data_IF_942581656981
#
_entry.id   IF_942581656981
#
_cell.length_a   1.000
_cell.length_b   1.000
_cell.length_c   1.000
_cell.angle_alpha   90.00
_cell.angle_beta   90.00
_cell.angle_gamma   90.00
#
_symmetry.space_group_name_H-M   'P 1'
#
loop_
_entity.id
_entity.type
_entity.pdbx_description
1 polymer ?
#
# COMPACT_ATOMS: atom_id res chain seq x y z
N UNK A 1 -8.07 4.92 28.79
CA UNK A 1 -9.05 5.97 28.46
C UNK A 1 -10.11 5.52 27.51
N UNK A 2 -11.33 5.42 27.74
CA UNK A 2 -12.51 5.05 26.86
C UNK A 2 -12.28 5.75 25.23
N UNK A 3 -12.38 4.83 24.26
CA UNK A 3 -12.67 5.43 22.83
C UNK A 3 -13.25 6.32 22.71
N UNK A 4 -13.33 7.73 22.09
CA UNK A 4 -14.11 8.53 21.63
C UNK A 4 -14.10 9.32 20.65
N UNK A 5 -14.53 9.25 19.61
CA UNK A 5 -15.19 10.04 18.79
C UNK A 5 -13.83 11.58 18.69
N UNK A 6 -12.57 11.23 17.47
CA UNK A 6 -11.93 12.52 17.26
C UNK A 6 -11.33 12.89 16.28
N UNK A 7 -11.05 14.25 15.57
CA UNK A 7 -10.55 14.59 14.37
C UNK A 7 -9.32 14.36 14.40
N UNK A 8 -8.12 13.75 13.60
CA UNK A 8 -7.25 13.26 13.66
C UNK A 8 -6.68 13.61 12.58
N UNK A 9 -5.91 14.46 12.49
CA UNK A 9 -4.66 15.06 11.35
C UNK A 9 -3.42 14.21 11.22
N UNK A 10 -3.91 13.39 10.08
CA UNK A 10 -2.85 12.18 9.54
C UNK A 10 -1.53 12.72 8.47
N UNK A 11 -0.68 12.78 8.55
CA UNK A 11 0.74 13.53 8.04
C UNK A 11 1.20 12.44 7.04
N UNK A 12 1.92 12.49 5.89
CA UNK A 12 2.71 11.92 4.97
C UNK A 12 3.58 12.24 4.47
N UNK A 13 4.14 11.48 4.10
CA UNK A 13 5.82 12.43 3.39
C UNK A 13 6.45 10.87 2.28
N UNK A 14 6.06 10.99 1.39
CA UNK A 14 6.62 9.23 0.62
C UNK A 14 7.98 9.33 0.66
N UNK A 15 8.62 8.20 -0.27
CA UNK A 15 9.52 8.00 -0.10
C UNK A 15 9.93 8.76 -1.62
N UNK A 16 9.19 9.16 -2.71
CA UNK A 16 9.50 9.57 -4.21
C UNK A 16 9.94 11.72 -3.41
N UNK A 17 9.39 12.39 -2.39
CA UNK A 17 10.01 13.07 -1.85
C UNK A 17 9.25 14.37 -2.79
N UNK A 18 8.10 13.94 -3.27
CA UNK A 18 7.54 14.63 -3.76
C UNK A 18 6.52 15.68 -3.16
N UNK A 19 6.12 15.88 -1.91
CA UNK A 19 5.64 16.57 -1.08
C UNK A 19 5.30 16.36 0.45
N UNK A 20 4.43 16.67 1.25
CA UNK A 20 3.24 16.26 2.47
C UNK A 20 2.22 16.60 1.71
N UNK A 21 1.64 15.42 2.00
CA UNK A 21 0.02 15.03 2.15
C UNK A 21 -0.16 15.14 3.79
N UNK A 22 -1.41 16.02 3.97
CA UNK A 22 -2.07 15.88 5.06
C UNK A 22 -3.71 15.42 4.55
N UNK A 23 -4.09 14.51 5.96
CA UNK A 23 -5.70 14.36 5.41
C UNK A 23 -6.36 14.53 7.05
N UNK A 24 -7.41 15.03 7.00
CA UNK A 24 -8.42 15.23 8.46
C UNK A 24 -9.32 13.68 8.08
N UNK A 25 -9.24 12.91 9.64
CA UNK A 25 -10.33 12.52 9.74
C UNK A 25 -10.99 12.25 10.58
N UNK A 26 -12.48 12.28 10.71
CA UNK A 26 -13.24 11.50 11.97
C UNK A 26 -13.04 10.16 12.13
N UNK A 27 -12.37 9.73 13.46
CA UNK A 27 -12.32 8.93 13.97
C UNK A 27 -12.44 7.99 15.14
N UNK A 28 -13.65 6.70 15.44
CA UNK A 28 -14.30 6.93 16.54
C UNK A 28 -14.23 5.25 16.63
N UNK A 29 -15.08 5.00 17.54
CA UNK A 29 -15.16 3.55 18.43
C UNK A 29 -16.56 2.90 16.82
N UNK A 30 -16.76 2.01 16.53
CA UNK A 30 -17.73 1.27 15.89
C UNK A 30 -18.34 0.54 16.90
N UNK A 31 -19.90 0.96 16.83
CA UNK A 31 -20.64 0.25 18.09
C UNK A 31 -21.49 -0.97 17.68
N UNK A 32 -21.19 -1.16 16.13
CA UNK A 32 -21.47 -2.69 15.64
C UNK A 32 -20.79 -4.08 15.41
N UNK A 33 -19.79 -4.17 15.70
CA UNK A 33 -18.34 -4.89 15.59
C UNK A 33 -17.63 -5.38 16.64
N UNK A 34 -17.79 -5.39 17.79
CA UNK A 34 -17.11 -5.69 18.62
C UNK A 34 -16.46 -4.52 19.40
N UNK A 35 -15.77 -4.73 20.64
CA UNK A 35 -15.03 -3.78 21.44
C UNK A 35 -13.55 -3.73 20.60
N UNK A 36 -13.11 -2.31 20.41
CA UNK A 36 -12.17 -2.19 19.72
C UNK A 36 -12.18 -1.76 18.75
N UNK A 37 -13.51 -1.77 17.49
CA UNK A 37 -13.76 -1.75 16.17
C UNK A 37 -13.35 -0.21 16.31
N UNK A 38 -13.07 0.23 14.86
CA UNK A 38 -12.54 1.82 14.63
C UNK A 38 -13.79 2.03 13.20
N UNK A 39 -13.95 3.20 12.84
CA UNK A 39 -14.37 3.46 12.15
C UNK A 39 -13.84 4.80 11.93
N UNK A 40 -13.52 5.04 10.14
CA UNK A 40 -12.71 6.64 10.19
C UNK A 40 -13.97 6.85 8.78
N UNK A 41 -14.11 8.44 8.79
CA UNK A 41 -14.47 9.32 7.60
C UNK A 41 -13.69 10.07 7.51
N UNK A 42 -13.15 10.06 5.84
CA UNK A 42 -12.13 11.35 5.51
C UNK A 42 -13.19 12.63 5.73
N UNK A 43 -12.93 13.76 6.38
CA UNK A 43 -13.45 15.45 6.12
C UNK A 43 -12.55 15.67 5.15
N UNK A 44 -11.57 16.12 5.12
CA UNK A 44 -10.11 16.75 4.29
C UNK A 44 -8.93 16.19 3.97
N UNK A 45 -8.62 17.02 3.13
CA UNK A 45 -6.97 16.25 2.28
C UNK A 45 -6.54 17.36 1.34
N UNK A 46 -5.15 17.70 1.66
CA UNK A 46 -4.81 18.65 1.07
C UNK A 46 -2.97 18.18 0.42
N UNK A 47 -1.93 18.38 -0.22
CA UNK A 47 -0.81 17.88 -0.56
C UNK A 47 0.05 19.40 -0.77
N UNK A 48 1.44 19.23 -0.13
CA UNK A 48 1.92 20.26 -0.34
C UNK A 48 3.57 20.06 -0.94
N UNK A 49 3.60 20.83 -2.21
CA UNK A 49 5.02 19.89 -3.07
C UNK A 49 5.89 20.93 -1.85
N UNK A 50 7.15 19.82 -1.71
CA UNK A 50 8.27 20.51 -0.99
C UNK A 50 9.08 21.74 -1.95
N UNK A 51 8.80 22.29 -1.08
CA UNK A 51 10.01 23.78 -1.60
C UNK A 51 11.64 23.00 -1.81
N UNK A 52 12.05 23.53 -3.47
CA UNK A 52 13.13 22.65 -4.16
C UNK A 52 14.03 22.43 -3.57
N UNK A 53 14.48 23.46 -2.55
CA UNK A 53 16.08 23.35 -1.84
C UNK A 53 15.59 22.42 -0.49
N UNK A 54 14.55 21.89 0.28
CA UNK A 54 13.79 21.00 1.27
C UNK A 54 14.11 19.45 0.52
N UNK A 55 13.33 19.26 -1.05
CA UNK A 55 13.14 18.28 -1.62
C UNK A 55 14.54 17.63 -1.92
N UNK A 56 15.44 18.50 -2.03
CA UNK A 56 17.13 18.41 -2.69
C UNK A 56 17.37 17.74 -1.28
N UNK A 57 17.46 17.94 -0.09
CA UNK A 57 18.21 18.11 1.09
C UNK A 57 17.44 16.49 1.15
N UNK A 58 15.99 15.98 1.59
CA UNK A 58 15.30 14.69 1.60
C UNK A 58 15.88 13.84 0.72
N UNK A 59 15.81 14.10 -0.83
CA UNK A 59 16.49 12.95 -1.68
C UNK A 59 17.99 12.91 -1.36
N UNK A 60 18.92 13.94 -0.98
CA UNK A 60 20.28 13.74 -0.68
C UNK A 60 20.65 12.79 0.62
N UNK A 61 19.11 12.73 1.56
CA UNK A 61 19.61 11.70 2.80
C UNK A 61 19.04 10.50 2.67
N UNK A 62 17.82 10.36 1.65
CA UNK A 62 17.47 8.94 1.66
C UNK A 62 18.39 7.90 1.18
N UNK A 63 18.65 7.21 1.88
CA UNK A 63 19.99 6.06 1.78
C UNK A 63 21.07 6.31 1.19
N UNK A 64 21.14 7.65 1.80
CA UNK A 64 22.92 8.11 1.90
C UNK A 64 23.57 7.04 2.15
N UNK A 65 24.87 6.98 1.44
CA UNK A 65 25.78 6.40 1.79
C UNK A 65 26.68 7.12 2.92
N UNK A 66 27.17 8.59 3.12
CA UNK A 66 26.80 8.87 4.01
C UNK A 66 26.30 9.87 4.59
N UNK A 67 26.56 11.01 5.39
CA UNK A 67 25.67 12.37 5.20
C UNK A 67 26.04 12.63 7.07
N UNK A 68 26.68 13.85 7.27
CA UNK A 68 26.80 14.52 8.45
C UNK A 68 25.93 14.36 9.44
N UNK A 69 25.86 14.36 10.84
CA UNK A 69 24.85 14.31 12.16
C UNK A 69 24.13 15.59 11.69
N UNK A 70 24.70 16.85 11.81
CA UNK A 70 24.81 18.19 11.92
C UNK A 70 23.72 18.30 10.37
N UNK A 71 23.67 17.87 9.58
CA UNK A 71 23.01 17.83 8.17
C UNK A 71 21.72 17.69 8.24
N UNK A 72 21.37 15.82 8.80
CA UNK A 72 20.40 15.06 9.46
C UNK A 72 19.63 15.91 10.60
N UNK A 73 20.08 16.38 11.37
CA UNK A 73 19.59 17.13 12.54
C UNK A 73 19.00 18.35 12.24
N UNK A 74 19.61 19.08 10.99
CA UNK A 74 18.92 20.33 10.39
C UNK A 74 17.87 19.51 9.65
N UNK A 75 17.72 18.56 9.05
CA UNK A 75 16.51 18.13 7.94
C UNK A 75 15.40 17.51 9.00
N UNK A 76 16.20 16.69 10.00
CA UNK A 76 15.33 16.53 11.30
C UNK A 76 13.86 17.80 11.25
N UNK A 77 14.19 18.62 12.20
CA UNK A 77 13.38 19.80 12.32
C UNK A 77 12.78 20.72 11.45
N UNK A 78 14.05 21.08 10.09
CA UNK A 78 12.94 21.51 9.14
C UNK A 78 11.96 20.74 8.34
N UNK A 79 11.82 19.66 8.27
CA UNK A 79 11.02 18.75 7.95
C UNK A 79 9.98 19.30 9.18
N UNK A 80 10.14 18.61 10.44
CA UNK A 80 9.12 18.88 11.56
C UNK A 80 7.87 20.31 11.63
N UNK A 81 9.07 21.78 11.07
CA UNK A 81 8.30 22.70 10.73
C UNK A 81 7.39 22.55 9.44
N UNK A 82 7.69 22.27 8.45
CA UNK A 82 7.60 21.59 7.21
C UNK A 82 5.96 21.22 7.58
N UNK A 83 5.63 20.04 8.22
CA UNK A 83 4.89 19.68 8.45
C UNK A 83 3.90 20.32 9.85
N UNK A 84 4.04 21.06 10.53
CA UNK A 84 3.28 21.83 11.57
C UNK A 84 2.60 22.84 10.15
N UNK A 85 3.43 23.35 9.06
CA UNK A 85 3.06 24.36 8.12
C UNK A 85 1.61 23.75 7.43
N UNK A 86 2.25 22.50 7.22
CA UNK A 86 1.29 22.02 6.30
C UNK A 86 0.03 21.49 7.27
N UNK A 87 -0.25 21.19 8.60
CA UNK A 87 -1.01 20.54 9.16
C UNK A 87 -2.18 22.18 9.42
N UNK A 88 -1.64 23.08 9.93
CA UNK A 88 -2.11 24.47 10.22
C UNK A 88 -2.86 25.14 9.04
N UNK A 89 -1.84 25.11 7.64
CA UNK A 89 -2.76 25.57 6.62
C UNK A 89 -3.61 24.47 6.40
N UNK A 90 -4.02 23.15 6.38
CA UNK A 90 -4.76 22.16 6.13
C UNK A 90 -6.12 22.55 6.89
N UNK A 91 -5.92 22.77 8.31
CA UNK A 91 -7.10 23.25 9.51
C UNK A 91 -7.95 24.46 9.24
N UNK A 92 -6.72 25.01 8.84
CA UNK A 92 -7.42 27.06 8.46
C UNK A 92 -8.25 26.78 6.80
N UNK A 93 -7.64 26.16 6.08
CA UNK A 93 -8.51 26.21 4.73
C UNK A 93 -9.99 25.71 5.00
N UNK A 94 -10.17 24.51 5.92
CA UNK A 94 -11.38 23.53 5.92
C UNK A 94 -12.16 24.04 7.18
N UNK A 95 -11.33 24.88 7.70
CA UNK A 95 -12.12 25.61 9.37
C UNK A 95 -12.15 24.12 10.48
N UNK A 96 -10.86 23.55 10.77
CA UNK A 96 -11.57 22.16 11.22
C UNK A 96 -9.73 21.86 11.69
N UNK A 97 -10.31 21.96 13.66
CA UNK A 97 -8.83 21.32 14.23
C UNK A 97 -9.14 20.17 14.97
N UNK A 98 -7.38 19.23 14.32
CA UNK A 98 -7.31 18.50 15.08
C UNK A 98 -7.05 18.20 16.13
N UNK A 99 -7.46 17.02 17.33
CA UNK A 99 -7.44 16.68 18.36
C UNK A 99 -6.57 15.44 18.28
N UNK A 100 -5.69 15.64 17.67
CA UNK A 100 -4.30 14.59 17.70
C UNK A 100 -3.92 14.81 16.25
N UNK A 101 -2.90 14.51 15.96
CA UNK A 101 -1.51 14.36 14.71
C UNK A 101 -1.11 13.28 14.70
N UNK A 102 -1.09 12.19 13.44
CA UNK A 102 -0.24 11.17 13.06
C UNK A 102 0.68 11.50 11.73
N UNK A 103 1.97 11.92 12.50
CA UNK A 103 3.45 12.29 11.62
C UNK A 103 4.14 11.11 11.36
N UNK A 104 3.43 10.07 10.16
CA UNK A 104 4.78 9.68 9.51
C UNK A 104 6.43 9.65 9.58
N UNK A 105 6.18 11.01 9.12
CA UNK A 105 7.54 11.87 8.83
C UNK A 105 7.72 11.25 7.62
N UNK A 106 9.45 11.95 7.27
CA UNK A 106 9.98 11.24 5.76
C UNK A 106 10.84 10.10 6.59
N UNK A 107 11.47 8.98 5.77
CA UNK A 107 11.62 7.24 5.56
C UNK A 107 13.03 7.76 5.42
N UNK A 108 14.06 7.81 5.85
CA UNK A 108 15.45 7.98 5.62
C UNK A 108 16.30 6.88 5.32
N UNK A 109 15.88 5.78 5.84
CA UNK A 109 16.75 4.24 5.97
C UNK A 109 15.51 3.39 6.53
N UNK A 110 15.47 2.13 5.51
CA UNK A 110 14.45 0.91 6.03
C UNK A 110 15.27 -0.29 5.63
N UNK A 111 15.58 -0.96 6.21
CA UNK A 111 15.93 -2.29 6.56
C UNK A 111 15.01 -3.50 6.98
N UNK A 112 14.13 -3.69 5.79
CA UNK A 112 13.32 -5.04 6.13
C UNK A 112 13.93 -5.97 7.01
N UNK A 113 14.94 -6.49 6.22
CA UNK A 113 15.50 -7.86 6.77
C UNK A 113 16.81 -7.68 7.45
N UNK A 114 17.06 -8.73 8.65
CA UNK A 114 18.01 -8.21 9.71
C UNK A 114 19.21 -8.61 8.99
N UNK A 115 19.89 -7.25 9.10
CA UNK A 115 21.63 -7.28 8.52
C UNK A 115 22.76 -6.97 9.93
N UNK A 116 24.40 -7.85 9.19
CA UNK A 116 25.07 -7.50 10.72
C UNK A 116 25.49 -6.18 10.80
N UNK A 117 25.60 -5.69 12.26
CA UNK A 117 26.11 -4.43 11.98
C UNK A 117 26.81 -4.31 13.79
N UNK A 118 28.06 -3.91 13.84
CA UNK A 118 28.67 -3.74 15.51
C UNK A 118 28.07 -4.81 16.32
N UNK A 119 28.48 -5.96 15.37
CA UNK A 119 28.54 -7.36 16.01
C UNK A 119 27.59 -8.06 16.39
N UNK A 120 26.00 -7.36 15.86
CA UNK A 120 24.54 -7.90 15.72
C UNK A 120 23.72 -7.94 14.56
N UNK A 121 22.54 -8.53 14.73
CA UNK A 121 21.96 -8.96 13.44
C UNK A 121 20.63 -8.73 13.22
N UNK A 122 20.40 -7.45 13.18
CA UNK A 122 19.09 -6.62 13.30
C UNK A 122 18.06 -6.18 12.34
N UNK A 123 17.16 -6.32 11.84
CA UNK A 123 16.53 -5.16 11.56
C UNK A 123 16.44 -3.89 11.54
N UNK A 124 15.99 -2.98 10.89
CA UNK A 124 15.84 -1.45 11.42
C UNK A 124 15.29 -0.71 10.46
N UNK A 125 14.71 0.65 10.60
CA UNK A 125 14.01 1.45 10.28
C UNK A 125 14.42 3.03 10.70
N UNK A 126 14.67 4.45 9.92
CA UNK A 126 14.64 5.51 10.36
C UNK A 126 13.50 6.60 9.75
N UNK A 127 12.15 7.15 10.53
CA UNK A 127 11.64 8.22 10.34
C UNK A 127 12.44 9.79 10.63
N UNK A 128 12.46 10.98 10.38
CA UNK A 128 12.56 12.09 10.64
C UNK A 128 11.20 13.21 10.39
N UNK A 129 11.22 14.19 11.37
CA UNK A 129 10.34 15.21 11.03
C UNK A 129 10.23 14.85 12.78
N UNK A 130 10.91 16.49 13.33
CA UNK A 130 10.66 16.24 14.90
C UNK A 130 9.35 16.98 15.44
N UNK A 131 8.78 15.80 16.36
CA UNK A 131 7.15 15.45 16.68
C UNK A 131 7.30 16.70 17.48
N UNK A 132 8.45 16.80 18.99
CA UNK A 132 7.84 17.81 19.77
C UNK A 132 7.80 19.30 19.08
N UNK A 133 7.98 19.36 18.20
CA UNK A 133 8.02 20.53 17.24
C UNK A 133 7.05 20.83 16.94
N UNK A 134 6.55 19.63 16.21
CA UNK A 134 4.78 19.81 15.57
C UNK A 134 3.99 19.67 16.83
N UNK A 135 3.95 19.34 18.16
CA UNK A 135 3.56 18.80 19.19
C UNK A 135 3.21 20.55 19.60
N UNK A 136 4.16 21.32 20.05
CA UNK A 136 4.78 22.22 21.05
C UNK A 136 4.45 23.51 20.23
N UNK A 137 4.35 23.48 18.67
CA UNK A 137 3.75 24.75 17.62
C UNK A 137 2.47 24.56 17.72
N UNK A 138 1.77 23.56 17.34
CA UNK A 138 -0.04 23.20 17.07
C UNK A 138 -0.52 23.05 18.57
N UNK A 139 0.41 23.12 19.74
CA UNK A 139 -0.74 22.46 20.76
C UNK A 139 -1.48 21.61 21.04
N UNK A 140 -0.91 20.68 19.63
CA UNK A 140 -2.15 19.25 19.91
C UNK A 140 -0.91 18.11 20.03
N UNK A 141 -0.80 16.74 20.75
CA UNK A 141 -0.20 15.62 20.76
C UNK A 141 0.00 15.18 19.48
N UNK A 142 1.18 14.77 19.13
CA UNK A 142 1.76 13.82 17.69
C UNK A 142 2.13 12.83 18.18
N UNK A 143 1.26 11.83 17.78
CA UNK A 143 2.10 10.64 17.36
C UNK A 143 2.63 10.52 16.52
N UNK A 144 4.05 9.54 16.26
CA UNK A 144 5.28 9.36 15.13
C UNK A 144 5.55 8.47 15.86
N UNK A 145 6.72 8.20 14.84
CA UNK A 145 7.57 6.74 15.06
C UNK A 145 6.71 5.21 14.91
N UNK A 146 5.88 5.27 13.64
CA UNK A 146 4.94 3.89 14.15
C UNK A 146 5.96 2.33 13.59
N UNK A 147 6.60 2.69 12.95
CA UNK A 147 7.30 1.36 12.37
C UNK A 147 7.87 0.21 13.02
N UNK A 148 9.08 0.87 14.48
CA UNK A 148 10.17 0.00 15.09
C UNK A 148 9.07 -0.64 15.97
N UNK A 149 7.85 -0.76 16.07
CA UNK A 149 7.49 -1.50 17.59
C UNK A 149 6.77 -3.02 16.53
N UNK A 150 6.18 -2.65 15.29
CA UNK A 150 5.73 -4.02 14.64
C UNK A 150 7.43 -4.66 14.35
N UNK A 151 8.45 -3.82 13.94
CA UNK A 151 10.02 -4.64 13.36
C UNK A 151 10.29 -5.67 14.90
N UNK A 152 9.92 -4.81 16.04
CA UNK A 152 10.53 -5.64 17.32
C UNK A 152 10.20 -7.12 17.49
N UNK A 153 8.73 -7.46 17.10
CA UNK A 153 7.83 -8.08 17.25
C UNK A 153 8.18 -9.28 16.11
N UNK A 154 9.10 -8.48 15.45
CA UNK A 154 9.72 -9.73 13.63
C UNK A 154 8.69 -9.24 12.40
N UNK A 155 8.32 -8.53 12.63
CA UNK A 155 7.30 -7.33 11.56
C UNK A 155 8.58 -6.74 10.91
N UNK A 156 8.01 -6.52 9.58
CA UNK A 156 9.10 -5.95 8.14
C UNK A 156 8.75 -4.18 8.76
N UNK A 157 7.73 -3.79 9.33
CA UNK A 157 7.30 -2.58 9.80
C UNK A 157 6.83 -1.31 8.19
N UNK A 158 6.03 -2.43 7.37
CA UNK A 158 5.55 -2.13 6.46
C UNK A 158 4.83 -3.94 5.56
N UNK A 159 3.82 -3.31 4.51
CA UNK A 159 3.10 -2.25 4.72
C UNK A 159 2.12 -1.87 5.79
N UNK A 160 1.71 -1.01 6.08
CA UNK A 160 0.80 -0.74 7.52
C UNK A 160 -0.72 0.02 7.25
N UNK A 161 -0.15 0.55 5.54
CA UNK A 161 -1.75 0.92 5.49
C UNK A 161 -3.24 -0.42 5.26
N UNK A 162 -2.49 -1.84 5.04
CA UNK A 162 -3.73 -2.44 5.26
C UNK A 162 -4.47 -2.56 6.56
N UNK A 163 -4.50 -1.50 7.34
CA UNK A 163 -4.97 -1.75 8.32
C UNK A 163 -6.56 -0.47 8.47
N UNK A 164 -6.08 0.19 7.67
CA UNK A 164 -6.94 1.44 6.89
C UNK A 164 -8.28 0.58 6.28
N UNK A 165 -7.37 -0.36 5.12
CA UNK A 165 -8.45 -1.25 4.05
C UNK A 165 -9.04 -2.24 5.25
N UNK A 166 -8.84 -2.50 6.25
CA UNK A 166 -10.15 -3.68 6.91
C UNK A 166 -10.82 -2.84 7.42
N UNK A 167 -10.32 -1.42 8.47
CA UNK A 167 -11.44 -0.65 9.04
C UNK A 167 -12.54 -0.07 7.31
N UNK A 168 -12.19 0.69 6.49
CA UNK A 168 -12.35 1.22 5.46
C UNK A 168 -13.64 0.23 4.99
N UNK A 169 -13.30 -1.23 4.77
CA UNK A 169 -14.29 -2.46 3.76
C UNK A 169 -14.66 -3.67 4.41
N UNK A 170 -14.00 -3.78 6.03
CA UNK A 170 -14.49 -4.76 6.55
C UNK A 170 -16.58 -4.70 6.32
N UNK A 171 -16.96 -5.44 6.02
CA UNK A 171 -18.59 -6.01 5.87
C UNK A 171 -18.85 -6.99 6.87
N UNK A 172 -19.92 -7.12 7.40
CA UNK A 172 -20.50 -8.32 8.11
C UNK A 172 -21.05 -9.48 7.59
N UNK A 173 -21.18 -9.29 5.93
CA UNK A 173 -22.18 -10.41 5.33
C UNK A 173 -21.54 -10.49 4.25
N UNK A 174 -20.57 -9.10 3.40
CA UNK A 174 -19.88 -9.17 2.39
C UNK A 174 -18.13 -9.34 2.33
N UNK A 175 -17.60 -10.52 2.08
CA UNK A 175 -16.75 -10.62 1.93
C UNK A 175 -15.38 -9.59 0.91
N UNK A 176 -15.03 -8.78 0.67
CA UNK A 176 -14.05 -8.15 0.36
C UNK A 176 -12.24 -8.48 -0.42
N UNK A 177 -12.26 -8.47 -1.35
CA UNK A 177 -10.60 -8.47 -1.87
C UNK A 177 -10.86 -6.97 -3.09
N UNK A 178 -9.42 -6.17 -1.91
CA UNK A 178 -8.85 -4.92 -3.05
C UNK A 178 -7.77 -5.06 -3.78
N UNK A 179 -7.81 -5.88 -4.98
CA UNK A 179 -6.79 -6.25 -5.68
C UNK A 179 -6.45 -4.54 -6.26
N UNK A 180 -4.93 -4.00 -6.12
CA UNK A 180 -4.39 -3.02 -6.67
C UNK A 180 -3.40 -3.75 -8.18
N UNK A 181 -3.75 -3.29 -9.19
CA UNK A 181 -2.46 -3.49 -10.50
C UNK A 181 -2.26 -2.17 -10.70
N UNK A 182 -1.06 -2.18 -10.17
CA UNK A 182 0.16 -1.47 -10.69
C UNK A 182 1.07 -1.51 -11.07
N UNK A 183 2.43 -1.38 -11.01
CA UNK A 183 3.60 -2.59 -11.77
C UNK A 183 3.85 -4.04 -11.34
N UNK A 184 3.39 -4.02 -9.90
CA UNK A 184 3.03 -5.58 -9.52
C UNK A 184 1.69 -5.81 -8.83
N UNK A 185 0.84 -6.66 -8.88
CA UNK A 185 -0.69 -6.55 -9.10
C UNK A 185 -0.39 -7.38 -6.88
N UNK A 186 -1.61 -6.45 -6.55
CA UNK A 186 -1.22 -6.93 -5.03
C UNK A 186 -2.67 -7.14 -4.32
N UNK A 187 -2.99 -8.05 -3.63
CA UNK A 187 -4.41 -8.25 -2.77
C UNK A 187 -4.24 -7.64 -1.44
N UNK A 188 -5.39 -7.36 -0.70
CA UNK A 188 -5.89 -7.69 1.09
C UNK A 188 -7.42 -7.96 0.39
N UNK A 189 -7.63 -9.03 1.30
CA UNK A 189 -8.36 -10.45 0.95
C UNK A 189 -9.22 -9.55 2.96
N UNK A 190 -10.28 -9.55 2.77
CA UNK A 190 -11.15 -9.39 4.04
C UNK A 190 -12.40 -10.14 4.40
N UNK A 191 -12.44 -11.01 4.87
CA UNK A 191 -13.56 -11.87 5.11
C UNK A 191 -14.66 -11.50 5.58
N UNK A 192 -15.48 -11.61 5.32
CA UNK A 192 -17.30 -11.36 6.07
C UNK A 192 -17.23 -11.64 7.13
N UNK A 193 -17.33 -10.65 7.82
CA UNK A 193 -17.51 -10.83 9.48
C UNK A 193 -16.13 -10.66 10.51
N UNK A 194 -15.37 -11.41 9.30
CA UNK A 194 -14.06 -11.60 9.73
C UNK A 194 -12.85 -10.51 10.69
N UNK A 195 -12.02 -10.67 11.91
CA UNK A 195 -11.51 -9.78 12.07
C UNK A 195 -10.08 -9.00 11.97
N UNK A 196 -9.57 -8.39 12.23
CA UNK A 196 -8.12 -7.90 11.45
C UNK A 196 -7.14 -8.90 11.33
N UNK A 197 -7.33 -9.61 12.15
CA UNK A 197 -6.11 -11.04 11.95
C UNK A 197 -6.80 -11.94 11.29
N UNK A 198 -7.62 -11.77 10.57
CA UNK A 198 -7.76 -12.74 9.72
C UNK A 198 -8.01 -11.89 7.83
N UNK A 199 -7.59 -10.75 8.22
CA UNK A 199 -6.97 -10.56 6.19
C UNK A 199 -5.90 -10.63 6.27
N UNK A 200 -5.67 -11.54 4.76
CA UNK A 200 -4.73 -11.76 4.22
C UNK A 200 -4.25 -10.71 2.87
N UNK A 201 -2.90 -10.47 2.79
CA UNK A 201 -2.32 -9.32 2.05
C UNK A 201 -1.15 -10.04 1.15
N UNK A 202 -1.13 -10.28 -0.12
CA UNK A 202 0.05 -10.58 -0.36
C UNK A 202 -0.22 -10.21 -2.45
N UNK A 203 1.64 -10.20 -3.11
CA UNK A 203 1.55 -9.72 -4.19
C UNK A 203 1.35 -10.63 -4.68
N UNK A 204 0.54 -11.09 -5.58
CA UNK A 204 0.09 -11.76 -7.32
C UNK A 204 0.82 -12.53 -8.21
N UNK A 205 1.98 -11.39 -8.70
CA UNK A 205 2.73 -11.19 -9.23
C UNK A 205 2.68 -9.94 -10.06
N UNK A 206 2.96 -10.05 -11.67
CA UNK A 206 3.19 -8.92 -12.38
C UNK A 206 1.70 -8.45 -12.75
N UNK A 207 1.90 -6.63 -12.70
CA UNK A 207 0.83 -5.91 -12.79
C UNK A 207 1.00 -5.90 -14.16
N UNK A 208 1.03 -4.68 -14.56
CA UNK A 208 1.58 -3.37 -15.76
C UNK A 208 2.87 -3.60 -16.13
N UNK A 209 3.76 -4.23 -15.34
CA UNK A 209 5.14 -3.62 -15.18
C UNK A 209 5.80 -4.31 -16.87
N UNK A 210 5.21 -5.62 -16.91
CA UNK A 210 5.77 -6.67 -18.03
C UNK A 210 5.07 -6.21 -19.17
N UNK A 211 3.77 -5.61 -19.05
CA UNK A 211 2.87 -4.79 -20.30
C UNK A 211 3.18 -3.51 -20.68
N UNK A 212 3.91 -2.88 -20.01
CA UNK A 212 4.58 -1.49 -20.52
C UNK A 212 5.37 -1.86 -21.06
N UNK A 213 6.59 -2.64 -20.45
CA UNK A 213 7.88 -2.69 -20.77
C UNK A 213 7.48 -3.26 -22.00
N UNK A 214 6.73 -4.39 -22.65
CA UNK A 214 6.41 -4.67 -23.62
C UNK A 214 5.92 -3.86 -24.62
N UNK A 215 4.88 -2.77 -24.61
CA UNK A 215 4.21 -1.79 -24.93
C UNK A 215 5.26 -0.93 -25.72
N UNK A 216 6.17 -1.11 -24.60
CA UNK A 216 7.12 0.05 -24.69
C UNK A 216 8.57 -0.34 -25.67
N UNK A 217 8.87 -1.81 -26.06
CA UNK A 217 9.52 -2.65 -26.58
C UNK A 217 9.12 -3.10 -28.19
N UNK A 218 7.76 -3.29 -28.49
CA UNK A 218 7.14 -3.44 -29.33
C UNK A 218 6.35 -2.41 -30.15
N UNK A 219 5.98 -1.34 -29.35
CA UNK A 219 5.20 -0.34 -30.19
C UNK A 219 6.02 1.43 -29.58
N UNK A 220 6.88 1.31 -29.08
CA UNK A 220 6.75 2.51 -28.97
C UNK A 220 6.36 3.40 -28.02
N UNK A 221 5.36 2.88 -27.04
CA UNK A 221 4.26 3.65 -26.26
C UNK A 221 4.57 2.81 -24.90
N UNK A 222 3.97 3.94 -24.01
CA UNK A 222 4.20 3.65 -22.92
C UNK A 222 3.48 2.88 -22.13
N UNK A 223 2.00 2.24 -22.30
CA UNK A 223 1.20 1.88 -21.29
C UNK A 223 0.15 0.86 -22.92
N UNK A 224 -0.73 -0.29 -22.76
CA UNK A 224 -1.57 -0.09 -23.72
C UNK A 224 -2.67 0.43 -23.09
N UNK A 225 -2.96 1.64 -24.23
CA UNK A 225 -4.58 2.59 -23.34
C UNK A 225 -5.65 1.46 -23.89
N UNK A 226 -6.47 1.13 -22.78
CA UNK A 226 -8.03 0.61 -22.78
C UNK A 226 -7.22 -0.99 -23.03
N UNK A 227 -6.52 -1.98 -23.01
CA UNK A 227 -5.91 -2.58 -23.41
C UNK A 227 -6.32 -3.13 -25.08
N UNK A 228 -6.29 -1.83 -26.03
CA UNK A 228 -7.01 -2.39 -27.41
C UNK A 228 -5.55 -2.86 -27.98
N UNK A 229 -4.53 -3.14 -27.82
CA UNK A 229 -3.60 -4.03 -28.48
C UNK A 229 -3.65 -5.40 -27.60
N UNK A 230 -3.66 -5.72 -26.55
CA UNK A 230 -3.78 -7.01 -26.57
C UNK A 230 -5.62 -7.52 -26.65
N UNK A 231 -6.01 -6.75 -26.88
CA UNK A 231 -7.20 -7.51 -27.31
C UNK A 231 -7.49 -7.40 -28.99
N UNK A 232 -6.72 -7.07 -29.51
CA UNK A 232 -6.34 -7.55 -31.01
C UNK A 232 -5.47 -9.15 -30.97
N UNK A 233 -4.50 -9.53 -30.25
CA UNK A 233 -4.09 -10.58 -29.66
C UNK A 233 -4.35 -12.30 -29.44
N UNK A 234 -3.78 -13.29 -29.68
CA UNK A 234 -3.94 -14.86 -29.61
C UNK A 234 -3.39 -14.53 -28.26
N UNK A 235 -3.88 -14.86 -26.56
CA UNK A 235 -3.36 -15.69 -25.69
C UNK A 235 -2.79 -17.23 -26.16
N UNK A 236 -1.20 -16.84 -25.89
CA UNK A 236 -0.11 -18.37 -25.99
C UNK A 236 -0.75 -19.23 -24.84
N UNK A 237 -1.73 -19.77 -24.35
CA UNK A 237 -2.01 -20.10 -23.19
C UNK A 237 -0.56 -21.39 -22.85
N UNK A 238 -0.06 -21.78 -23.13
CA UNK A 238 1.07 -22.79 -23.38
C UNK A 238 2.01 -22.07 -22.54
N UNK A 239 2.20 -20.52 -23.23
CA UNK A 239 3.65 -19.94 -22.20
C UNK A 239 2.73 -18.98 -21.18
N UNK A 240 1.36 -19.12 -20.80
CA UNK A 240 1.18 -18.87 -19.63
C UNK A 240 1.00 -19.68 -18.65
N UNK A 241 1.04 -21.00 -18.64
CA UNK A 241 0.99 -21.98 -18.03
C UNK A 241 2.34 -22.77 -17.37
N UNK A 242 3.45 -22.42 -18.73
CA UNK A 242 4.73 -22.41 -18.19
C UNK A 242 5.28 -21.37 -17.39
N UNK A 243 4.90 -20.16 -17.66
CA UNK A 243 4.40 -18.72 -16.39
C UNK A 243 4.68 -19.68 -15.20
N UNK A 244 3.60 -19.77 -14.92
CA UNK A 244 2.69 -20.03 -13.63
C UNK A 244 3.19 -20.98 -12.81
N UNK A 245 4.36 -21.76 -13.25
CA UNK A 245 5.04 -22.91 -12.74
C UNK A 245 6.80 -22.16 -12.27
N UNK A 246 6.82 -21.33 -12.14
CA UNK A 246 7.83 -20.27 -11.65
C UNK A 246 7.35 -20.69 -9.83
N UNK A 247 8.81 -20.67 -9.17
CA UNK A 247 8.32 -20.59 -7.77
C UNK A 247 7.62 -20.10 -7.10
N UNK A 248 7.83 -18.74 -7.37
CA UNK A 248 6.68 -17.28 -6.94
C UNK A 248 5.38 -17.71 -6.54
N UNK A 249 4.71 -18.17 -7.50
CA UNK A 249 3.56 -18.37 -7.75
C UNK A 249 3.17 -19.86 -7.29
N UNK A 250 3.96 -20.83 -6.71
CA UNK A 250 3.58 -21.91 -6.05
C UNK A 250 3.83 -21.62 -4.54
N UNK A 251 4.54 -20.50 -3.58
CA UNK A 251 4.46 -19.77 -2.79
C UNK A 251 3.34 -19.62 -1.65
N UNK A 252 3.27 -20.13 -0.52
CA UNK A 252 2.15 -19.45 -0.16
C UNK A 252 1.90 -17.99 0.65
N UNK A 253 1.18 -17.23 1.31
CA UNK A 253 1.11 -16.07 1.77
C UNK A 253 2.17 -15.83 2.86
N UNK A 254 2.86 -15.13 3.64
CA UNK A 254 3.45 -13.69 3.05
C UNK A 254 4.24 -14.06 1.93
N UNK A 255 3.95 -13.45 0.70
CA UNK A 255 4.77 -12.93 -0.26
C UNK A 255 4.62 -11.71 -0.80
N UNK A 256 5.94 -11.08 -1.66
CA UNK A 256 6.21 -9.92 -2.36
C UNK A 256 7.26 -10.37 -3.31
N UNK A 257 6.81 -9.00 -3.85
CA UNK A 257 7.57 -9.38 -5.54
C UNK A 257 8.14 -7.49 -5.96
N UNK A 258 9.01 -7.25 -6.83
CA UNK A 258 9.19 -6.18 -7.21
C UNK A 258 10.02 -6.40 -8.54
N UNK A 259 10.51 -5.15 -9.04
CA UNK A 259 11.07 -5.74 -10.14
C UNK A 259 12.47 -6.41 -10.40
N UNK A 260 12.96 -6.70 -9.46
CA UNK A 260 13.82 -8.07 -9.48
C UNK A 260 13.11 -9.71 -9.55
N UNK A 261 12.14 -9.96 -9.36
CA UNK A 261 11.44 -11.29 -10.40
C UNK A 261 10.85 -10.91 -11.46
N UNK A 262 10.43 -9.81 -11.51
CA UNK A 262 8.82 -9.37 -12.90
C UNK A 262 9.36 -8.27 -13.62
N UNK A 263 10.93 -7.72 -13.78
CA UNK A 263 11.29 -6.75 -14.05
C UNK A 263 11.95 -7.00 -15.46
N UNK A 264 13.00 -6.75 -16.23
CA UNK A 264 13.51 -6.54 -17.54
C UNK A 264 13.86 -7.90 -17.99
N UNK A 265 14.25 -8.77 -17.02
CA UNK A 265 14.62 -10.18 -17.24
C UNK A 265 13.60 -11.24 -17.49
N UNK A 266 12.57 -10.68 -17.00
CA UNK A 266 10.83 -11.76 -16.93
C UNK A 266 10.51 -11.19 -18.03
N UNK A 267 10.46 -9.89 -18.95
CA UNK A 267 9.75 -9.36 -19.80
C UNK A 267 10.21 -9.70 -21.11
N UNK A 268 11.77 -9.47 -20.79
CA UNK A 268 12.92 -10.68 -22.09
C UNK A 268 12.49 -12.11 -22.28
N UNK A 269 12.65 -12.84 -21.28
CA UNK A 269 12.39 -14.37 -21.26
C UNK A 269 10.84 -14.32 -21.76
N UNK A 270 9.96 -13.59 -21.26
CA UNK A 270 8.48 -13.69 -21.99
C UNK A 270 8.66 -13.64 -23.23
N UNK A 271 9.03 -12.44 -23.71
CA UNK A 271 9.05 -12.00 -24.94
C UNK A 271 9.95 -13.65 -25.92
N UNK A 272 10.78 -13.99 -25.56
CA UNK A 272 11.74 -15.04 -26.16
C UNK A 272 10.50 -16.28 -26.52
N UNK A 273 9.98 -16.44 -25.76
CA UNK A 273 9.21 -17.80 -25.68
C UNK A 273 7.85 -17.75 -26.20
N UNK A 274 7.66 -16.28 -26.49
CA UNK A 274 6.41 -15.89 -27.62
C UNK A 274 6.99 -16.11 -28.57
N UNK A 275 8.31 -15.39 -29.16
CA UNK A 275 8.65 -15.31 -30.40
C UNK A 275 9.09 -17.00 -30.84
N UNK A 276 9.45 -18.28 -30.10
CA UNK A 276 9.65 -18.92 -30.20
C UNK A 276 8.38 -19.92 -30.95
N UNK A 277 7.35 -20.07 -30.74
CA UNK A 277 6.03 -19.88 -30.86
C UNK A 277 5.31 -19.08 -32.00
N UNK A 278 6.22 -18.12 -32.36
CA UNK A 278 6.16 -17.23 -33.69
C UNK A 278 4.88 -16.23 -33.42
N UNK A 279 5.05 -15.80 -32.26
CA UNK A 279 3.75 -14.90 -32.05
C UNK A 279 3.48 -13.40 -33.04
N UNK A 280 2.96 -12.76 -32.97
CA UNK A 280 2.93 -11.22 -33.33
C UNK A 280 3.47 -10.66 -32.38
N UNK A 281 3.00 -9.33 -32.80
CA UNK A 281 3.30 -8.60 -31.58
C UNK A 281 2.23 -8.23 -30.19
N UNK A 282 1.20 -8.20 -30.93
CA UNK A 282 -0.44 -8.51 -30.39
C UNK A 282 -0.63 -9.70 -29.76
N UNK A 283 -0.11 -10.73 -29.80
CA UNK A 283 0.01 -12.09 -29.37
C UNK A 283 0.49 -11.82 -28.07
N UNK A 284 2.00 -11.51 -28.24
CA UNK A 284 2.64 -11.01 -27.19
C UNK A 284 1.97 -10.53 -26.05
N UNK A 285 1.51 -9.25 -26.21
CA UNK A 285 0.43 -8.21 -25.05
C UNK A 285 -0.67 -8.94 -24.72
N UNK A 286 -1.12 -9.67 -25.27
CA UNK A 286 -2.39 -10.58 -24.95
C UNK A 286 -1.88 -11.82 -24.22
N UNK A 287 -1.31 -12.05 -24.03
CA UNK A 287 -0.15 -13.10 -23.62
C UNK A 287 0.40 -12.81 -22.05
N UNK A 288 1.09 -11.81 -22.19
CA UNK A 288 1.59 -10.59 -21.12
C UNK A 288 0.17 -10.16 -20.36
N UNK A 289 -0.81 -9.82 -21.14
CA UNK A 289 -1.90 -9.54 -20.16
C UNK A 289 -2.75 -10.39 -19.56
N UNK A 290 -3.19 -12.15 -20.52
CA UNK A 290 -3.52 -12.77 -19.37
C UNK A 290 -2.61 -13.62 -18.46
N UNK A 291 -1.31 -13.47 -18.50
CA UNK A 291 -0.55 -13.75 -17.36
C UNK A 291 -0.66 -13.07 -16.23
N UNK A 292 -0.75 -11.82 -16.13
CA UNK A 292 -1.31 -11.21 -15.13
C UNK A 292 -2.68 -11.46 -14.75
N UNK A 293 -3.74 -11.83 -15.58
CA UNK A 293 -5.48 -12.14 -15.13
C UNK A 293 -5.20 -13.10 -14.32
N UNK A 294 -4.70 -14.38 -14.99
CA UNK A 294 -4.06 -15.73 -14.35
C UNK A 294 -3.60 -15.96 -13.07
N UNK A 295 -2.23 -14.84 -12.78
CA UNK A 295 -1.70 -14.93 -11.46
C UNK A 295 -2.56 -14.61 -10.38
N UNK A 296 -3.36 -13.23 -10.79
CA UNK A 296 -4.49 -12.59 -10.00
C UNK A 296 -5.71 -14.06 -9.43
N UNK A 297 -6.24 -14.44 -10.67
CA UNK A 297 -7.46 -15.67 -10.62
C UNK A 297 -6.95 -16.63 -9.60
N UNK A 298 -5.82 -17.23 -9.79
CA UNK A 298 -5.07 -19.08 -9.02
C UNK A 298 -4.93 -18.17 -7.77
N UNK A 299 -4.40 -17.02 -7.64
CA UNK A 299 -4.04 -16.44 -6.13
C UNK A 299 -5.37 -16.48 -5.68
N UNK A 300 -6.36 -15.97 -5.60
CA UNK A 300 -7.62 -15.66 -5.66
C UNK A 300 -8.47 -17.03 -5.21
N UNK A 301 -8.03 -18.12 -6.14
CA UNK A 301 -8.69 -19.61 -6.28
C UNK A 301 -8.00 -20.59 -4.53
N UNK A 302 -6.69 -20.01 -4.88
CA UNK A 302 -5.82 -21.20 -3.92
C UNK A 302 -5.88 -20.63 -2.33
N UNK A 303 -5.62 -19.82 -2.46
CA UNK A 303 -5.32 -18.53 -1.00
C UNK A 303 -6.37 -18.30 -0.52
N UNK A 304 -7.43 -16.69 -1.03
CA UNK A 304 -8.50 -15.72 -0.47
C UNK A 304 -9.79 -16.96 -0.61
N UNK A 305 -9.88 -17.51 -1.72
CA UNK A 305 -11.86 -18.52 -1.60
C UNK A 305 -11.59 -19.38 -0.39
N UNK A 306 -10.58 -20.32 -0.22
CA UNK A 306 -10.69 -20.83 1.23
C UNK A 306 -10.94 -20.54 2.07
N UNK A 307 -10.95 -19.04 2.78
CA UNK A 307 -11.07 -18.39 4.29
C UNK A 307 -11.84 -17.14 3.70
N UNK A 308 -13.11 -17.23 2.45
CA UNK A 308 -13.90 -16.50 2.51
C UNK A 308 -15.55 -17.30 2.84
N UNK A 309 -15.44 -18.22 2.99
CA UNK A 309 -16.56 -19.27 3.41
C UNK A 309 -17.68 -19.42 2.34
N UNK A 310 -18.85 -18.84 2.28
CA UNK A 310 -19.70 -18.90 1.60
C UNK A 310 -20.07 -17.39 1.62
N UNK A 311 -19.46 -16.81 1.75
CA UNK A 311 -20.35 -15.49 1.30
C UNK A 311 -19.95 -14.81 0.00
N UNK A 312 -20.54 -13.92 -0.19
CA UNK A 312 -20.52 -13.09 -1.75
C UNK A 312 -19.39 -12.38 -1.40
N UNK A 313 -18.83 -12.20 -2.78
CA UNK A 313 -17.36 -11.59 -2.60
C UNK A 313 -17.71 -10.33 -3.38
N UNK A 314 -17.14 -9.17 -3.16
CA UNK A 314 -16.61 -7.74 -3.87
C UNK A 314 -15.83 -7.87 -4.40
N UNK A 315 -14.77 -8.13 -5.35
CA UNK A 315 -13.58 -7.66 -5.89
C UNK A 315 -13.51 -6.90 -6.66
N UNK A 316 -13.15 -5.86 -5.89
CA UNK A 316 -12.56 -4.01 -5.95
C UNK A 316 -11.28 -4.03 -6.40
N UNK A 317 -11.26 -3.62 -7.85
CA UNK A 317 -9.95 -3.31 -8.97
C UNK A 317 -9.45 -2.09 -8.87
N UNK A 318 -8.23 -1.51 -8.22
CA UNK A 318 -7.59 -0.62 -8.42
C UNK A 318 -5.70 0.02 -9.10
N UNK A 319 -5.37 0.48 -9.71
CA UNK A 319 -4.66 0.93 -10.20
C UNK A 319 -4.65 0.86 -11.54
N UNK A 320 -3.54 1.28 -12.17
CA UNK A 320 -3.55 1.16 -13.46
C UNK A 320 -3.82 0.89 -14.30
N UNK A 321 -3.96 -0.64 -13.82
CA UNK A 321 -4.51 -2.22 -15.05
C UNK A 321 -6.01 -2.33 -14.68
N UNK A 322 -6.44 -1.74 -13.65
CA UNK A 322 -8.30 -1.20 -13.12
C UNK A 322 -8.55 -0.87 -14.59
N UNK A 323 -7.78 0.14 -15.47
CA UNK A 323 -8.22 0.80 -16.59
C UNK A 323 -8.16 -0.19 -18.15
N UNK A 324 -7.71 -1.11 -17.98
CA UNK A 324 -7.06 -1.79 -19.08
C UNK A 324 -8.18 -3.02 -19.58
N UNK A 325 -9.21 -2.46 -20.16
CA UNK A 325 -10.40 -2.98 -20.19
C UNK A 325 -10.35 -4.37 -20.85
N UNK A 326 -9.30 -4.97 -21.41
CA UNK A 326 -8.87 -6.22 -22.01
C UNK A 326 -8.51 -7.16 -20.60
N UNK A 327 -8.23 -6.84 -19.75
CA UNK A 327 -7.31 -7.12 -18.75
C UNK A 327 -8.52 -7.46 -17.75
N UNK A 328 -9.29 -6.46 -17.46
CA UNK A 328 -10.53 -6.38 -16.56
C UNK A 328 -11.50 -7.54 -17.27
N UNK A 329 -11.33 -7.48 -18.37
CA UNK A 329 -12.41 -8.78 -19.40
C UNK A 329 -12.05 -10.08 -18.55
N UNK A 330 -10.44 -10.45 -18.98
CA UNK A 330 -9.91 -11.63 -18.83
C UNK A 330 -10.26 -11.97 -17.50
N UNK A 331 -10.01 -11.16 -16.60
CA UNK A 331 -10.65 -11.35 -15.02
C UNK A 331 -11.94 -11.58 -14.72
N UNK A 332 -13.04 -10.91 -15.20
CA UNK A 332 -14.49 -11.31 -15.00
C UNK A 332 -14.57 -12.25 -15.47
N UNK A 333 -13.84 -12.90 -16.56
CA UNK A 333 -13.61 -14.60 -17.26
C UNK A 333 -13.63 -15.54 -16.19
N UNK A 334 -12.60 -15.31 -15.48
CA UNK A 334 -11.76 -16.19 -14.39
C UNK A 334 -13.04 -16.33 -12.74
N UNK A 335 -13.01 -14.75 -12.82
CA UNK A 335 -13.47 -14.60 -10.92
C UNK A 335 -15.16 -14.60 -11.13
N UNK A 336 -16.15 -14.37 -12.34
CA UNK A 336 -17.38 -14.16 -11.55
C UNK A 336 -17.64 -15.73 -11.92
N UNK A 337 -17.71 -16.87 -12.55
CA UNK A 337 -17.21 -18.19 -12.10
C UNK A 337 -17.21 -18.69 -10.78
N UNK A 338 -16.45 -17.65 -9.93
CA UNK A 338 -16.04 -18.09 -8.76
C UNK A 338 -16.74 -17.03 -7.66
N UNK A 339 -18.15 -16.95 -8.44
CA UNK A 339 -18.78 -16.02 -7.46
C UNK A 339 -18.50 -14.57 -6.65
N UNK A 340 -17.51 -14.25 -7.32
CA UNK A 340 -16.78 -12.83 -7.40
C UNK A 340 -17.61 -11.94 -8.09
N UNK A 341 -18.04 -10.91 -7.38
CA UNK A 341 -18.48 -9.92 -8.40
C UNK A 341 -17.72 -8.56 -8.53
N UNK A 342 -17.14 -8.33 -9.82
CA UNK A 342 -16.21 -7.40 -9.82
C UNK A 342 -16.62 -5.48 -9.81
N UNK A 343 -15.93 -4.73 -9.14
CA UNK A 343 -16.22 -3.50 -9.08
C UNK A 343 -14.88 -2.92 -9.53
N UNK A 344 -14.72 -1.71 -10.51
CA UNK A 344 -13.56 -1.01 -10.83
C UNK A 344 -13.56 -0.08 -9.29
N UNK A 345 -12.80 0.25 -8.63
CA UNK A 345 -12.27 1.31 -7.57
C UNK A 345 -12.10 2.48 -8.22
N UNK A 346 -13.47 3.10 -8.59
CA UNK A 346 -13.27 4.38 -9.34
C UNK A 346 -12.90 5.36 -7.78
N UNK A 347 -11.94 5.25 -7.35
CA UNK A 347 -11.85 5.64 -5.75
C UNK A 347 -12.99 5.42 -4.31
N UNK A 348 -12.83 3.61 -4.32
CA UNK A 348 -14.11 3.25 -3.19
C UNK A 348 -13.18 4.35 -1.70
N UNK A 349 -13.96 4.86 -0.85
CA UNK A 349 -13.86 5.43 -0.20
C UNK A 349 -13.38 6.41 0.50
N UNK A 350 -11.96 6.91 -0.82
CA UNK A 350 -10.58 7.79 0.22
C UNK A 350 -9.35 7.78 -1.51
N UNK A 351 -9.68 9.33 -2.00
CA UNK A 351 -8.71 9.55 -2.66
C UNK A 351 -7.29 8.85 -2.31
N UNK A 352 -6.76 8.64 -3.33
CA UNK A 352 -5.42 7.50 -3.71
C UNK A 352 -4.19 8.77 -2.66
N UNK A 353 -4.25 9.95 -2.84
CA UNK A 353 -3.47 11.03 -2.35
C UNK A 353 -3.71 11.00 -0.87
N UNK A 354 -5.02 10.73 -0.70
CA UNK A 354 -5.50 10.93 0.85
C UNK A 354 -4.97 9.28 1.58
N UNK A 355 -5.07 8.41 1.01
CA UNK A 355 -5.19 7.41 1.90
C UNK A 355 -4.01 6.95 2.61
N UNK A 356 -2.70 7.46 2.21
CA UNK A 356 -1.81 6.95 3.20
C UNK A 356 -1.98 7.70 4.28
N UNK A 357 -2.08 9.35 3.97
CA UNK A 357 -2.04 10.38 5.40
C UNK A 357 -3.43 9.86 6.39
N UNK A 358 -4.45 9.41 5.50
CA UNK A 358 -5.52 8.87 6.76
C UNK A 358 -4.97 7.90 6.98
N UNK A 359 -4.19 6.77 6.92
CA UNK A 359 -3.95 5.66 7.34
C UNK A 359 -3.22 6.07 8.92
N UNK A 360 -2.10 6.78 8.52
CA UNK A 360 -1.65 7.61 9.80
C UNK A 360 -2.14 8.48 10.71
N UNK A 361 -3.41 8.75 10.05
CA UNK A 361 -4.35 9.59 11.30
C UNK A 361 -5.11 7.77 12.16
N UNK A 362 -5.01 7.33 11.31
CA UNK A 362 -5.91 5.78 12.06
C UNK A 362 -4.90 5.24 12.96
N UNK A 363 -3.87 5.20 12.55
CA UNK A 363 -2.75 4.25 13.50
C UNK A 363 -2.34 5.46 14.63
N UNK A 364 -2.63 6.86 14.36
CA UNK A 364 -2.64 7.62 15.36
C UNK A 364 -3.42 6.98 16.81
N UNK A 365 -4.87 7.73 16.20
CA UNK A 365 -6.12 7.17 17.06
C UNK A 365 -5.87 5.89 17.30
N UNK A 366 -5.41 4.72 16.69
CA UNK A 366 -5.23 3.57 17.94
C UNK A 366 -3.98 3.76 18.78
N UNK A 367 -2.95 4.16 18.76
CA UNK A 367 -1.74 4.05 19.33
C UNK A 367 -2.27 5.11 21.10
N UNK A 368 -3.45 6.03 20.83
CA UNK A 368 -3.70 7.47 21.30
C UNK A 368 -4.20 6.32 22.93
N UNK A 369 -5.38 5.16 21.94
CA UNK A 369 -6.21 4.52 22.58
C UNK A 369 -5.59 3.06 23.36
N UNK A 370 -4.45 3.07 23.14
CA UNK A 370 -3.71 1.96 23.05
C UNK A 370 -4.53 0.47 22.79
N UNK A 371 -4.56 0.69 20.70
CA UNK A 371 -4.97 -0.15 20.00
C UNK A 371 -4.04 -0.66 19.26
N UNK A 372 -4.24 -1.99 18.86
CA UNK A 372 -2.94 -2.15 18.22
C UNK A 372 -3.53 -1.57 16.36
N UNK A 373 -2.18 -1.16 15.97
CA UNK A 373 -1.86 -0.66 14.69
C UNK A 373 -1.43 -1.40 13.27
N UNK A 374 -0.56 -2.42 13.91
CA UNK A 374 -0.34 -3.85 12.58
C UNK A 374 -1.18 -4.85 12.76
N UNK A 375 -1.23 -5.14 11.45
CA UNK A 375 -2.05 -6.51 10.89
C UNK A 375 -0.42 -7.69 10.45
N UNK A 376 -0.35 -8.67 11.68
CA UNK A 376 0.57 -9.81 11.29
C UNK A 376 0.62 -9.97 10.39
N UNK A 377 -0.25 -10.66 9.16
CA UNK A 377 -0.50 -10.65 8.03
C UNK A 377 0.02 -10.39 7.34
N UNK A 378 -0.13 -8.97 6.89
CA UNK A 378 0.78 -7.82 6.25
C UNK A 378 2.19 -8.20 6.62
N UNK A 379 2.44 -7.74 7.28
CA UNK A 379 4.06 -7.21 7.69
C UNK A 379 5.11 -8.17 8.70
N UNK A 380 3.88 -9.31 8.47
CA UNK A 380 5.04 -10.47 9.03
C UNK A 380 5.52 -10.85 11.00
N UNK A 381 5.12 -10.08 11.47
CA UNK A 381 4.88 -9.93 12.95
C UNK A 381 4.19 -11.34 13.25
N UNK A 382 4.95 -11.48 14.42
CA UNK A 382 4.53 -12.57 15.26
C UNK A 382 2.92 -12.25 15.92
N UNK A 383 2.66 -11.18 16.39
CA UNK A 383 1.18 -11.08 16.90
C UNK A 383 0.83 -9.29 16.76
N UNK A 384 -0.15 -9.01 17.02
CA UNK A 384 -0.62 -7.22 16.73
C UNK A 384 -0.13 -6.86 18.17
N UNK A 385 0.36 -5.20 17.85
CA UNK A 385 0.80 -4.59 18.88
C UNK A 385 0.48 -3.07 18.81
N UNK A 386 0.41 -2.14 19.64
CA UNK A 386 0.26 -0.74 19.60
C UNK A 386 1.84 -0.09 19.02
N UNK A 387 1.55 0.67 17.51
CA UNK A 387 2.37 1.42 17.37
C UNK A 387 2.53 2.59 17.81
N UNK A 388 3.88 3.46 17.23
CA UNK A 388 3.82 4.85 17.61
C UNK A 388 4.31 4.77 19.13
N UNK A 389 4.74 6.43 18.84
CA UNK A 389 5.16 6.92 20.43
C UNK A 389 4.09 8.29 20.46
N UNK A 390 3.89 9.20 21.66
CA UNK A 390 3.41 10.49 21.71
C UNK A 390 4.06 11.42 22.36
N UNK A 391 4.29 12.40 21.47
CA UNK A 391 5.01 13.93 22.20
C UNK A 391 3.90 14.17 22.41
N UNK A 392 4.05 15.13 23.28
CA UNK A 392 3.11 16.07 24.11
C UNK A 392 3.16 17.43 24.29
N UNK A 393 2.56 18.40 23.71
CA UNK A 393 2.71 19.57 23.32
C UNK A 393 2.97 20.39 24.22
#
# INVERSE_FOLDING_TARGET
MKPETLIVAGVMSGTSGDGIDVALAEIGPRTMRGEGSVRLKLLAHESFPFPKALRAAVLGAQDAKSISTAELARLNWRLGIAYADAVEATQEKHQTVAHLIGCHGQTIYHQAQPAAYAGERFACTWQIGEPALIATRLQIPVVSNFRPADMVVGGQGAPLVPLLDYVMFADTKVARVLQNIGGIGNLTAIPAGGGADEVMAFDTGPGNMAIDALMQQLFGKPYDRDGRIAARGRVLESIVESTLRMPFFQKAPPKSAGREQFGAAFTQALLAACRKERATNEDVLATATAITAETIARGFARFVQPVMGSAPVEYILSGGGARNLTLVRMLRERLEPMGCKLFASDEVGMPAAAKEAAAFALLAYCTYYGLPGNLPSATGAIMPVVLGTISHG
#
